data_IF_023839305952
#
_entry.id   IF_023839305952
#
_cell.length_a   1.000
_cell.length_b   1.000
_cell.length_c   1.000
_cell.angle_alpha   90.00
_cell.angle_beta   90.00
_cell.angle_gamma   90.00
#
_symmetry.space_group_name_H-M   'P 1'
#
loop_
_entity.id
_entity.type
_entity.pdbx_description
1 polymer ?
#
# COMPACT_ATOMS: atom_id res chain seq x y z
N UNK A 1 -21.71 4.59 0.02
CA UNK A 1 -21.28 5.45 -1.27
C UNK A 1 -22.59 5.84 -2.33
N UNK A 2 -22.59 7.30 -2.57
CA UNK A 2 -23.55 7.10 -3.20
C UNK A 2 -23.34 6.68 -4.98
N UNK A 3 -24.45 6.42 -5.62
CA UNK A 3 -24.35 5.82 -7.07
C UNK A 3 -23.67 6.04 -8.32
N UNK A 4 -24.06 7.90 -8.35
CA UNK A 4 -23.14 8.58 -9.01
C UNK A 4 -21.61 8.73 -8.71
N UNK A 5 -21.32 9.02 -7.36
CA UNK A 5 -20.12 8.95 -7.37
C UNK A 5 -19.06 7.63 -7.37
N UNK A 6 -19.33 6.62 -7.13
CA UNK A 6 -19.39 5.00 -7.36
C UNK A 6 -18.90 4.84 -8.95
N UNK A 7 -19.84 5.14 -10.00
CA UNK A 7 -20.23 4.68 -11.36
C UNK A 7 -18.82 5.92 -11.68
N UNK A 8 -18.61 7.25 -11.20
CA UNK A 8 -17.70 8.14 -12.07
C UNK A 8 -16.37 7.75 -11.65
N UNK A 9 -16.11 7.12 -9.82
CA UNK A 9 -14.54 6.95 -9.89
C UNK A 9 -14.14 5.21 -11.13
N UNK A 10 -14.95 4.51 -11.34
CA UNK A 10 -14.95 3.12 -12.00
C UNK A 10 -14.13 4.21 -13.57
N UNK A 11 -15.04 4.98 -14.00
CA UNK A 11 -14.17 5.86 -15.17
C UNK A 11 -13.54 6.96 -15.23
N UNK A 12 -12.71 7.31 -13.93
CA UNK A 12 -12.11 8.00 -13.61
C UNK A 12 -10.48 7.59 -13.74
N UNK A 13 -10.84 5.95 -12.73
CA UNK A 13 -9.78 5.94 -12.13
C UNK A 13 -9.26 4.44 -12.88
N UNK A 14 -10.19 4.10 -14.51
CA UNK A 14 -9.65 3.40 -15.28
C UNK A 14 -8.45 2.90 -15.71
N UNK A 15 -7.65 3.94 -15.77
CA UNK A 15 -6.12 3.95 -16.74
C UNK A 15 -4.88 4.09 -15.24
N UNK A 16 -5.11 3.85 -14.30
CA UNK A 16 -4.00 4.07 -13.18
C UNK A 16 -2.99 3.33 -13.74
N UNK A 17 -1.68 4.03 -13.76
CA UNK A 17 -0.39 3.65 -14.03
C UNK A 17 0.33 2.36 -13.01
N UNK A 18 1.02 1.21 -13.39
CA UNK A 18 1.78 0.48 -12.69
C UNK A 18 1.93 0.81 -11.14
N UNK A 19 1.54 -0.35 -10.33
CA UNK A 19 1.46 -0.16 -9.17
C UNK A 19 0.02 1.02 -8.43
N UNK A 20 -0.81 0.36 -8.87
CA UNK A 20 -2.34 1.06 -8.32
C UNK A 20 -3.18 -0.58 -7.72
N UNK A 21 -3.43 0.25 -6.54
CA UNK A 21 -4.42 -0.47 -6.28
C UNK A 21 -6.39 0.06 -5.82
N UNK A 22 -7.40 -0.55 -6.21
CA UNK A 22 -8.30 -0.22 -6.32
C UNK A 22 -9.38 -1.00 -5.14
N UNK A 23 -10.07 -0.63 -4.34
CA UNK A 23 -10.64 -1.77 -3.65
C UNK A 23 -12.59 -0.23 -3.80
N UNK A 24 -13.18 -1.63 -4.19
CA UNK A 24 -14.86 -0.83 -3.97
C UNK A 24 -15.54 -1.57 -2.81
N UNK A 25 -15.98 -0.63 -1.86
CA UNK A 25 -16.62 -1.63 -0.77
C UNK A 25 -18.11 -0.91 -0.73
N UNK A 26 -18.98 -1.30 -0.01
CA UNK A 26 -20.64 0.20 0.15
C UNK A 26 -20.58 0.90 0.45
N UNK A 27 -19.41 1.36 1.44
CA UNK A 27 -19.63 2.56 1.68
C UNK A 27 -18.28 3.40 1.36
N UNK A 28 -17.20 3.06 0.41
CA UNK A 28 -16.60 4.02 -0.22
C UNK A 28 -15.55 3.29 -1.12
N UNK A 29 -14.66 4.01 -2.02
CA UNK A 29 -13.63 3.69 -2.75
C UNK A 29 -12.62 4.38 -1.94
N UNK A 30 -11.64 2.78 -1.98
CA UNK A 30 -10.19 2.96 -1.22
C UNK A 30 -9.32 3.28 -2.85
N UNK A 31 -8.32 3.79 -2.45
CA UNK A 31 -7.35 3.74 -3.74
C UNK A 31 -6.17 4.28 -3.15
N UNK A 32 -4.86 3.11 -3.57
CA UNK A 32 -3.22 3.21 -3.27
C UNK A 32 -2.66 3.66 -5.15
N UNK A 33 -2.06 5.00 -5.17
CA UNK A 33 -1.56 5.32 -6.29
C UNK A 33 -0.30 6.22 -6.01
N UNK A 34 0.45 6.77 -7.25
CA UNK A 34 0.87 7.63 -7.08
C UNK A 34 0.55 8.92 -6.52
N UNK A 35 1.17 9.91 -5.96
CA UNK A 35 0.53 11.40 -5.51
C UNK A 35 1.04 12.08 -6.70
N UNK A 36 1.74 12.09 -7.71
CA UNK A 36 1.50 12.67 -8.94
C UNK A 36 0.59 12.40 -9.56
N UNK A 37 0.08 11.33 -9.53
CA UNK A 37 -1.17 10.96 -10.61
C UNK A 37 -2.67 11.33 -9.72
N UNK A 38 -2.63 11.32 -8.35
CA UNK A 38 -3.36 11.93 -7.82
C UNK A 38 -3.98 13.20 -7.67
N UNK A 39 -2.89 14.46 -7.99
CA UNK A 39 -2.61 15.29 -8.10
C UNK A 39 -3.94 15.27 -9.86
N UNK A 40 -3.84 14.97 -10.60
CA UNK A 40 -3.97 14.90 -11.76
C UNK A 40 -5.86 14.47 -11.71
N UNK A 41 -6.11 13.90 -10.71
CA UNK A 41 -7.57 13.45 -10.52
C UNK A 41 -8.07 13.67 -9.49
N UNK A 42 -7.36 14.26 -8.68
CA UNK A 42 -8.68 14.67 -7.54
C UNK A 42 -9.63 15.73 -7.20
N UNK A 43 -9.41 16.46 -8.73
CA UNK A 43 -10.42 17.66 -9.44
C UNK A 43 -11.74 17.23 -9.82
N UNK A 44 -11.32 15.82 -9.83
CA UNK A 44 -12.83 14.83 -10.30
C UNK A 44 -13.59 14.50 -9.24
N UNK A 45 -13.19 14.58 -7.99
CA UNK A 45 -13.93 14.08 -6.88
C UNK A 45 -14.37 15.39 -5.85
N UNK A 46 -15.52 15.86 -5.10
CA UNK A 46 -16.06 16.48 -4.64
C UNK A 46 -16.03 16.53 -2.59
N UNK A 47 -15.88 14.73 -2.28
CA UNK A 47 -15.46 14.30 -1.16
C UNK A 47 -14.58 13.51 -1.52
N UNK A 48 -13.25 13.94 -0.41
CA UNK A 48 -12.07 12.51 -0.70
C UNK A 48 -10.90 12.98 0.70
N UNK A 49 -10.99 12.27 1.20
CA UNK A 49 -9.54 12.12 2.56
C UNK A 49 -8.53 11.68 1.70
N UNK A 50 -7.11 12.18 1.80
CA UNK A 50 -5.73 11.88 1.19
C UNK A 50 -4.97 11.24 2.40
N UNK A 51 -4.33 10.46 2.58
CA UNK A 51 -3.05 10.22 3.58
C UNK A 51 -2.39 10.04 2.78
N UNK A 52 -0.59 10.90 3.46
CA UNK A 52 0.57 10.47 2.76
C UNK A 52 1.32 11.44 2.66
N UNK A 53 2.54 11.46 2.50
CA UNK A 53 3.51 10.71 1.17
C UNK A 53 3.98 9.68 1.56
N UNK A 54 3.78 8.30 1.12
CA UNK A 54 3.99 6.96 0.98
C UNK A 54 5.82 6.14 0.63
N UNK A 55 6.08 5.20 1.17
CA UNK A 55 7.05 4.76 0.63
C UNK A 55 6.91 3.14 0.26
N UNK A 56 6.75 2.62 -1.02
CA UNK A 56 6.53 1.53 -1.12
C UNK A 56 7.28 0.61 -0.62
N UNK A 57 7.80 -0.36 -0.40
CA UNK A 57 8.75 -1.46 -0.05
C UNK A 57 7.32 -2.84 -0.36
N UNK A 58 8.36 -3.75 -1.44
CA UNK A 58 8.05 -5.10 -2.19
C UNK A 58 8.84 -5.57 -1.38
N UNK A 59 8.44 -6.88 -1.37
CA UNK A 59 9.35 -8.19 -1.01
C UNK A 59 9.26 -8.83 -2.76
N UNK A 60 10.24 -8.51 -2.98
CA UNK A 60 10.97 -9.52 -4.49
C UNK A 60 11.41 -11.00 -4.25
N UNK A 61 10.29 -11.97 -3.55
CA UNK A 61 9.76 -13.10 -3.09
C UNK A 61 8.52 -13.65 -3.54
N UNK A 62 8.79 -14.78 -4.34
CA UNK A 62 7.06 -15.10 -4.66
C UNK A 62 6.68 -16.09 -3.29
N UNK A 63 5.92 -15.21 -2.54
CA UNK A 63 5.09 -15.90 -1.54
C UNK A 63 4.59 -17.35 -2.24
N UNK A 64 4.40 -18.28 -1.56
CA UNK A 64 3.72 -19.03 -1.74
C UNK A 64 2.38 -18.78 -0.56
N UNK A 65 0.95 -18.73 -1.17
CA UNK A 65 -0.44 -18.28 -0.78
C UNK A 65 -0.53 -19.19 0.24
N UNK A 66 0.19 -20.29 0.22
CA UNK A 66 0.19 -20.88 1.82
C UNK A 66 1.11 -20.46 2.89
N UNK A 67 1.91 -19.59 2.86
CA UNK A 67 2.89 -18.97 3.99
C UNK A 67 2.20 -18.34 4.98
N UNK A 68 1.90 -18.72 6.55
CA UNK A 68 1.81 -18.11 7.59
C UNK A 68 2.93 -17.30 8.03
N UNK A 69 2.76 -16.34 8.83
CA UNK A 69 3.31 -15.94 9.63
C UNK A 69 4.24 -15.06 8.89
N UNK A 70 4.35 -14.88 7.89
CA UNK A 70 5.63 -13.58 6.90
C UNK A 70 5.05 -12.64 7.18
N UNK A 71 3.94 -12.13 7.06
CA UNK A 71 3.31 -11.04 7.40
C UNK A 71 3.30 -10.06 8.80
N UNK A 72 3.27 -11.71 9.85
CA UNK A 72 3.59 -11.26 11.18
C UNK A 72 4.99 -10.81 11.53
N UNK A 73 6.27 -11.50 11.39
CA UNK A 73 7.28 -11.32 11.37
C UNK A 73 7.85 -9.68 11.02
N UNK A 74 7.60 -9.51 9.65
CA UNK A 74 7.73 -8.30 9.18
C UNK A 74 6.68 -7.17 9.56
N UNK A 75 5.73 -7.05 10.11
CA UNK A 75 4.60 -6.39 10.68
C UNK A 75 5.26 -5.95 12.34
N UNK A 76 5.79 -7.31 13.04
CA UNK A 76 6.15 -7.21 14.31
C UNK A 76 7.42 -6.46 14.58
N UNK A 77 8.35 -6.70 13.52
CA UNK A 77 9.51 -5.84 13.64
C UNK A 77 9.64 -4.60 13.32
N UNK A 78 8.91 -3.89 12.29
CA UNK A 78 8.04 -2.42 12.22
C UNK A 78 7.86 -1.75 13.14
N UNK A 79 6.53 -2.71 14.08
CA UNK A 79 6.07 -2.13 15.11
C UNK A 79 6.76 -1.79 16.49
N UNK A 80 7.86 -2.60 16.35
CA UNK A 80 9.46 -2.84 17.98
C UNK A 80 9.69 -1.71 17.40
N UNK A 81 10.17 -1.04 15.94
CA UNK A 81 10.72 0.30 15.69
C UNK A 81 9.37 0.89 15.58
N UNK A 82 8.61 1.44 15.74
CA UNK A 82 7.42 2.82 15.92
C UNK A 82 7.25 2.85 14.35
N UNK A 83 7.22 2.00 13.62
CA UNK A 83 7.10 2.10 12.18
C UNK A 83 5.88 1.57 11.79
N UNK A 84 5.09 2.17 11.50
CA UNK A 84 3.13 2.25 11.10
C UNK A 84 3.43 1.53 9.60
N UNK A 85 2.42 0.85 9.40
CA UNK A 85 3.00 -0.11 7.78
C UNK A 85 1.01 0.17 7.56
N UNK A 86 1.06 0.23 6.51
CA UNK A 86 -0.23 -0.36 5.50
C UNK A 86 0.15 -1.29 4.41
N UNK A 87 -0.53 -2.78 4.49
CA UNK A 87 0.05 -3.59 3.55
C UNK A 87 -0.88 -3.65 2.37
N UNK A 88 -0.37 -4.29 1.31
CA UNK A 88 -1.45 -4.77 0.37
C UNK A 88 -1.05 -5.82 -0.65
N UNK A 89 -1.44 -7.04 -0.14
CA UNK A 89 -1.22 -8.02 -0.64
C UNK A 89 -1.64 -8.38 -2.36
N UNK A 90 -0.70 -8.77 -3.05
CA UNK A 90 -1.38 -9.41 -4.28
C UNK A 90 -1.66 -10.66 -4.72
N UNK A 91 -1.79 -11.38 -5.55
CA UNK A 91 -1.43 -12.55 -6.11
C UNK A 91 -0.07 -13.09 -5.89
N UNK A 92 1.08 -12.41 -6.43
CA UNK A 92 2.50 -12.67 -6.10
C UNK A 92 3.36 -12.34 -5.03
N UNK A 93 3.09 -11.37 -5.14
CA UNK A 93 3.53 -10.45 -3.66
C UNK A 93 2.75 -9.45 -2.76
N UNK A 94 3.61 -9.48 -1.62
CA UNK A 94 3.28 -8.62 -0.32
C UNK A 94 3.79 -7.56 -0.47
N UNK A 95 3.41 -5.79 -0.68
CA UNK A 95 3.72 -5.07 -0.34
C UNK A 95 3.44 -4.14 0.94
N UNK A 96 4.20 -3.04 1.76
CA UNK A 96 4.35 -2.39 2.69
C UNK A 96 4.17 -1.05 2.27
N UNK A 97 3.15 -0.29 2.88
CA UNK A 97 3.71 0.96 2.53
C UNK A 97 4.20 2.09 3.68
N UNK A 98 4.91 2.19 3.90
CA UNK A 98 5.59 3.17 5.30
C UNK A 98 5.44 4.71 5.12
N UNK A 99 5.17 5.54 6.14
CA UNK A 99 5.37 7.19 5.74
C UNK A 99 6.84 7.55 5.21
N UNK A 100 6.94 8.48 4.71
CA UNK A 100 7.53 8.90 3.89
C UNK A 100 8.71 9.25 5.03
N UNK A 101 8.58 10.00 5.80
CA UNK A 101 9.89 10.22 7.23
C UNK A 101 10.00 9.29 7.87
N UNK A 102 9.41 7.71 7.80
CA UNK A 102 10.01 6.63 8.97
C UNK A 102 10.56 5.95 7.48
N UNK A 103 11.18 5.77 6.26
CA UNK A 103 11.21 5.17 4.73
C UNK A 103 12.76 4.45 5.59
N UNK A 104 13.20 5.87 5.78
CA UNK A 104 15.19 4.99 6.32
C UNK A 104 15.43 3.96 6.65
N UNK A 105 14.58 4.22 8.46
CA UNK A 105 14.40 3.39 9.62
C UNK A 105 13.51 2.16 9.21
N UNK A 106 12.12 1.98 8.04
CA UNK A 106 11.52 0.61 7.56
C UNK A 106 12.88 -0.11 6.78
N UNK A 107 13.47 0.88 6.05
CA UNK A 107 14.38 0.09 5.44
C UNK A 107 15.34 -0.82 6.08
N UNK A 108 16.26 -0.11 7.12
CA UNK A 108 17.07 -0.52 8.14
C UNK A 108 16.61 -1.76 9.14
N UNK A 109 15.40 -1.70 9.22
CA UNK A 109 14.67 -3.04 9.99
C UNK A 109 14.36 -4.08 9.03
N UNK A 110 13.80 -3.77 7.56
CA UNK A 110 13.60 -4.87 6.87
C UNK A 110 14.84 -5.18 6.17
N UNK A 111 16.07 -4.63 6.02
CA UNK A 111 17.49 -5.62 5.68
C UNK A 111 17.76 -6.22 6.95
N UNK A 112 17.33 -5.60 8.37
CA UNK A 112 17.98 -6.38 9.26
C UNK A 112 17.22 -8.05 9.19
N UNK A 113 16.24 -7.96 9.19
CA UNK A 113 15.52 -9.51 8.69
C UNK A 113 15.86 -10.29 7.83
N UNK A 114 16.18 -9.47 6.61
CA UNK A 114 16.92 -10.55 5.29
C UNK A 114 18.30 -10.90 6.13
N UNK A 115 19.02 -10.08 6.72
CA UNK A 115 20.20 -10.92 6.94
C UNK A 115 20.28 -11.54 8.01
N UNK A 116 18.94 -11.80 9.15
CA UNK A 116 19.16 -12.61 10.03
C UNK A 116 18.13 -14.32 9.53
N UNK A 117 17.66 -14.17 8.31
CA UNK A 117 16.90 -15.47 7.76
C UNK A 117 18.14 -15.72 6.86
N UNK A 118 19.24 -15.80 6.45
CA UNK A 118 20.52 -15.95 5.59
C UNK A 118 21.25 -17.15 6.42
N UNK A 119 21.05 -16.97 8.14
CA UNK A 119 21.90 -17.52 8.87
C UNK A 119 21.37 -18.68 9.19
#
# INVERSE_FOLDING_TARGET
>A
MDPGEGEKARTVLRNLKPYSSITYTVDEVSVVLRSAEWESLKGNFGNYKVEGPYRLFTFDIVLDLSIVGFLSVVSTALAESSVSVFAVSTYLKDHILVKKRDAVKALSVLNGLVSSAKT
#
